data_IF_114027138007
#
_entry.id   IF_114027138007
#
_cell.length_a   1.000
_cell.length_b   1.000
_cell.length_c   1.000
_cell.angle_alpha   90.00
_cell.angle_beta   90.00
_cell.angle_gamma   90.00
#
_symmetry.space_group_name_H-M   'P 1'
#
loop_
_entity.id
_entity.type
_entity.pdbx_description
1 polymer ?
#
# COMPACT_ATOMS: atom_id res chain seq x y z
N UNK A 1 7.68 8.59 -12.88
CA UNK A 1 7.45 8.05 -11.51
C UNK A 1 8.26 7.01 -10.96
N UNK A 2 8.76 7.01 -9.59
CA UNK A 2 9.75 6.53 -9.11
C UNK A 2 9.15 5.84 -8.17
N UNK A 3 9.20 4.37 -7.68
CA UNK A 3 8.20 3.53 -6.29
C UNK A 3 9.43 3.28 -5.42
N UNK A 4 9.59 3.59 -4.29
CA UNK A 4 10.74 3.78 -3.47
C UNK A 4 10.38 2.11 -3.49
N UNK A 5 11.70 1.06 -3.09
CA UNK A 5 11.10 -0.47 -2.19
C UNK A 5 10.43 -0.16 -0.87
N UNK A 6 10.51 0.97 0.15
CA UNK A 6 9.40 1.05 1.10
C UNK A 6 8.13 0.65 1.02
N UNK A 7 8.16 1.60 -0.24
CA UNK A 7 6.46 1.40 -0.91
C UNK A 7 6.19 -0.27 -1.35
N UNK A 8 6.89 -0.44 -2.48
CA UNK A 8 6.71 -1.90 -2.89
C UNK A 8 6.26 -2.92 -2.18
N UNK A 9 7.16 -2.67 -0.82
CA UNK A 9 7.56 -4.02 -0.12
C UNK A 9 6.30 -3.94 0.91
N UNK A 10 5.94 -2.54 1.09
CA UNK A 10 4.43 -2.14 2.38
C UNK A 10 3.42 -2.72 1.31
N UNK A 11 3.35 -2.23 0.24
CA UNK A 11 2.49 -2.96 -0.35
C UNK A 11 2.40 -4.63 -0.49
N UNK A 12 3.61 -5.14 -0.28
CA UNK A 12 3.34 -6.36 -0.43
C UNK A 12 2.71 -6.85 0.84
N UNK A 13 3.34 -6.85 1.76
CA UNK A 13 3.39 -6.66 3.06
C UNK A 13 1.92 -6.69 3.39
N UNK A 14 0.83 -5.97 3.20
CA UNK A 14 -0.43 -5.32 3.18
C UNK A 14 -1.07 -6.24 2.39
N UNK A 15 -0.82 -6.40 1.17
CA UNK A 15 -1.85 -7.40 0.66
C UNK A 15 -1.37 -9.04 1.41
N UNK A 16 -0.03 -9.39 1.80
CA UNK A 16 0.40 -11.02 2.28
C UNK A 16 -0.88 -11.01 3.95
N UNK A 17 -0.77 -9.70 4.53
CA UNK A 17 -1.70 -9.68 5.78
C UNK A 17 -3.42 -9.35 5.45
N UNK A 18 -3.53 -9.08 4.51
CA UNK A 18 -5.21 -9.21 4.08
C UNK A 18 -5.93 -10.41 3.99
N UNK A 19 -4.96 -11.08 2.88
CA UNK A 19 -4.82 -12.36 2.73
C UNK A 19 -4.77 -13.90 3.53
N UNK A 20 -4.30 -13.64 4.31
CA UNK A 20 -3.29 -14.50 5.53
C UNK A 20 -4.63 -14.26 7.06
N UNK A 21 -4.72 -13.21 6.97
CA UNK A 21 -5.78 -12.27 7.85
C UNK A 21 -7.43 -12.65 8.09
N UNK A 22 -8.16 -13.54 6.90
CA UNK A 22 -9.42 -13.64 6.19
C UNK A 22 -10.04 -14.45 7.39
N UNK A 23 -9.48 -15.56 8.00
CA UNK A 23 -10.06 -16.25 8.70
C UNK A 23 -10.03 -15.61 10.21
N UNK A 24 -10.11 -14.57 10.50
CA UNK A 24 -9.73 -13.88 11.69
C UNK A 24 -8.48 -14.42 12.77
N UNK A 25 -7.41 -14.96 12.24
CA UNK A 25 -5.94 -15.03 12.65
C UNK A 25 -5.07 -13.96 12.19
N UNK A 26 -4.24 -14.11 12.85
CA UNK A 26 -3.16 -12.90 13.14
C UNK A 26 -1.91 -13.33 12.48
N UNK A 27 -1.20 -13.09 11.59
CA UNK A 27 -0.13 -13.11 10.68
C UNK A 27 1.17 -12.48 11.19
N UNK A 28 1.66 -13.34 11.75
CA UNK A 28 3.42 -13.15 12.24
C UNK A 28 4.22 -12.09 11.37
N UNK A 29 4.68 -11.65 11.55
CA UNK A 29 6.14 -10.91 10.75
C UNK A 29 6.84 -12.29 9.98
N UNK A 30 7.54 -13.05 10.74
CA UNK A 30 8.18 -13.81 10.31
C UNK A 30 7.69 -14.84 8.93
N UNK A 31 6.18 -14.89 9.13
CA UNK A 31 5.49 -15.68 8.07
C UNK A 31 5.67 -15.18 6.91
N UNK A 32 5.35 -13.37 7.02
CA UNK A 32 5.40 -12.69 6.02
C UNK A 32 6.68 -12.73 4.91
N UNK A 33 8.12 -12.36 6.24
CA UNK A 33 9.33 -12.57 6.06
C UNK A 33 9.81 -13.60 5.01
N UNK A 34 9.19 -15.11 5.62
CA UNK A 34 9.59 -16.46 4.43
C UNK A 34 8.59 -16.14 3.47
N UNK A 35 7.28 -15.60 3.35
CA UNK A 35 7.05 -16.00 1.84
C UNK A 35 7.38 -15.04 0.83
N UNK A 36 7.77 -13.84 1.36
CA UNK A 36 8.01 -12.27 0.78
C UNK A 36 9.27 -12.19 0.43
N UNK A 37 10.15 -12.77 0.96
CA UNK A 37 11.52 -12.58 1.24
C UNK A 37 12.13 -11.06 1.63
N UNK A 38 11.37 -10.68 2.44
CA UNK A 38 11.63 -8.98 3.35
C UNK A 38 12.29 -9.91 4.49
N UNK A 39 13.25 -9.01 4.52
CA UNK A 39 13.56 -9.01 6.11
C UNK A 39 12.95 -8.78 7.16
N UNK A 40 12.90 -9.15 8.62
CA UNK A 40 12.08 -8.96 9.61
C UNK A 40 12.40 -7.40 10.06
N UNK A 41 13.49 -7.33 10.06
CA UNK A 41 14.00 -5.99 10.65
C UNK A 41 13.30 -5.12 9.92
N UNK A 42 13.25 -5.38 8.17
CA UNK A 42 12.62 -4.14 7.41
C UNK A 42 11.11 -4.09 7.59
N UNK A 43 10.71 -5.20 7.45
CA UNK A 43 9.18 -5.29 7.69
C UNK A 43 8.57 -4.71 8.89
N UNK A 44 9.29 -4.57 10.39
CA UNK A 44 9.09 -3.97 11.08
C UNK A 44 8.86 -2.38 11.09
N UNK A 45 9.49 -1.81 9.98
CA UNK A 45 9.90 -0.56 9.88
C UNK A 45 8.66 -0.03 8.88
N UNK A 46 8.04 -0.96 8.14
CA UNK A 46 7.41 -0.74 7.11
C UNK A 46 6.17 -0.91 8.22
N UNK A 47 5.65 -1.74 8.98
CA UNK A 47 4.59 -1.86 9.52
C UNK A 47 4.25 -1.31 10.71
N UNK A 48 5.19 -0.25 11.23
CA UNK A 48 4.64 0.88 12.20
C UNK A 48 4.33 1.79 11.32
N UNK A 49 4.84 2.39 9.66
CA UNK A 49 3.77 3.02 9.39
C UNK A 49 2.25 2.77 8.80
N UNK A 50 2.02 1.25 8.78
CA UNK A 50 0.83 0.70 8.19
C UNK A 50 -0.15 0.73 9.30
N UNK A 51 0.42 0.40 11.00
CA UNK A 51 -0.01 0.43 11.69
C UNK A 51 -0.46 2.02 12.70
N UNK A 52 0.17 2.65 12.58
CA UNK A 52 -0.05 4.23 12.69
C UNK A 52 -1.18 5.07 11.86
N UNK A 53 -1.53 4.26 10.69
CA UNK A 53 -2.08 4.89 9.97
C UNK A 53 -3.54 4.09 9.95
N UNK A 54 -3.77 3.04 10.66
CA UNK A 54 -4.99 2.28 11.18
C UNK A 54 -5.01 1.60 9.80
N UNK A 55 -4.54 0.97 9.15
CA UNK A 55 -4.64 0.30 7.85
C UNK A 55 -4.71 -1.57 8.63
N UNK A 56 -3.44 -1.51 9.66
CA UNK A 56 -3.39 -3.00 9.98
C UNK A 56 -3.81 -2.69 11.71
N UNK A 57 -3.73 -3.62 12.34
CA UNK A 57 -3.79 -4.09 13.81
C UNK A 57 -2.81 -4.69 14.48
N UNK A 58 -2.47 -4.27 15.70
CA UNK A 58 -1.62 -5.60 16.21
C UNK A 58 -2.35 -5.96 17.52
N UNK A 59 -1.92 -7.79 17.29
CA UNK A 59 -2.68 -8.69 18.00
C UNK A 59 -1.78 -9.35 18.52
N UNK A 60 -1.71 -8.86 20.07
CA UNK A 60 -0.51 -9.44 21.53
C UNK A 60 -1.30 -11.09 21.64
N UNK A 61 -0.12 -11.65 21.98
CA UNK A 61 0.14 -13.11 22.81
C UNK A 61 0.62 -14.00 21.79
N UNK A 62 0.67 -15.27 21.63
CA UNK A 62 1.26 -16.32 21.27
C UNK A 62 1.32 -16.57 19.81
N UNK A 63 -0.23 -16.13 19.34
CA UNK A 63 -0.55 -16.19 18.02
C UNK A 63 -0.60 -15.10 17.54
N UNK A 64 0.35 -13.98 18.07
CA UNK A 64 0.03 -12.42 18.05
C UNK A 64 0.72 -12.48 16.50
N UNK A 65 0.64 -11.27 15.78
CA UNK A 65 0.69 -10.57 14.52
C UNK A 65 -0.16 -9.28 14.04
N UNK A 66 -0.14 -9.30 12.97
CA UNK A 66 -1.01 -8.72 12.39
C UNK A 66 -2.37 -9.06 11.69
N UNK A 67 -3.20 -8.38 11.38
CA UNK A 67 -5.06 -8.45 11.08
C UNK A 67 -5.05 -6.76 10.42
N UNK A 68 -5.80 -6.61 9.16
CA UNK A 68 -6.18 -5.50 8.54
C UNK A 68 -7.25 -4.95 9.57
N UNK A 69 -7.27 -4.33 9.72
CA UNK A 69 -7.77 -2.83 10.48
C UNK A 69 -9.25 -2.66 10.33
N UNK A 70 -9.60 -2.97 8.73
CA UNK A 70 -10.66 -2.60 7.95
C UNK A 70 -11.18 -3.79 6.92
N UNK A 71 -12.37 -3.75 6.15
CA UNK A 71 -12.66 -4.42 5.14
C UNK A 71 -11.71 -3.79 4.35
N UNK A 72 -11.19 -4.85 3.48
CA UNK A 72 -10.39 -4.78 2.35
C UNK A 72 -11.10 -3.97 1.30
N UNK A 73 -12.38 -3.72 0.86
CA UNK A 73 -13.25 -3.23 -0.09
C UNK A 73 -13.25 -1.81 0.50
N UNK A 74 -12.75 -1.22 1.46
CA UNK A 74 -13.31 0.03 1.95
C UNK A 74 -11.54 0.42 2.40
N UNK A 75 -10.47 0.18 1.62
CA UNK A 75 -8.96 0.26 2.11
C UNK A 75 -9.05 0.18 0.30
N UNK A 76 -8.40 2.10 -0.54
CA UNK A 76 -8.13 2.55 -1.45
C UNK A 76 -6.76 2.27 -1.20
N UNK A 77 -5.99 2.25 -2.75
CA UNK A 77 -4.78 2.77 -2.77
C UNK A 77 -4.01 3.84 -2.63
N UNK A 78 -4.98 4.91 -2.87
CA UNK A 78 -4.69 6.00 -2.40
C UNK A 78 -4.66 6.02 -0.58
N UNK A 79 -5.19 5.14 0.08
CA UNK A 79 -4.47 5.23 1.62
C UNK A 79 -3.14 4.94 1.99
N UNK A 80 -3.14 3.52 0.62
CA UNK A 80 -2.16 2.52 1.65
C UNK A 80 -0.96 3.63 0.76
N UNK A 81 -0.66 4.31 -0.40
CA UNK A 81 0.52 5.41 -0.82
C UNK A 81 0.92 6.57 0.12
N UNK A 82 -0.56 6.56 0.83
CA UNK A 82 0.06 7.82 1.76
C UNK A 82 0.31 7.63 3.34
N UNK A 83 -0.01 6.26 2.94
CA UNK A 83 0.32 5.83 4.79
C UNK A 83 2.30 5.80 4.45
N UNK A 84 2.62 4.84 3.30
CA UNK A 84 3.76 4.52 2.97
C UNK A 84 4.56 5.59 2.62
N UNK A 85 4.10 6.47 1.63
CA UNK A 85 5.03 7.50 0.99
C UNK A 85 4.26 8.79 0.73
N UNK A 86 3.69 10.04 1.34
CA UNK A 86 2.76 11.32 1.15
C UNK A 86 3.46 11.65 0.29
N UNK A 87 4.53 11.91 -0.34
CA UNK A 87 4.94 12.64 -1.53
C UNK A 87 4.84 11.91 -2.94
N UNK A 88 4.25 10.79 -2.82
CA UNK A 88 3.64 10.12 -4.43
C UNK A 88 2.84 10.60 -5.01
N UNK A 89 1.95 11.12 -4.45
CA UNK A 89 0.54 11.09 -4.76
C UNK A 89 0.28 13.01 -4.18
N UNK A 90 1.50 13.16 -3.16
CA UNK A 90 1.82 14.69 -3.35
C UNK A 90 0.94 15.83 -4.83
N UNK A 91 1.18 17.10 -4.46
CA UNK A 91 0.73 18.01 -5.39
C UNK A 91 2.57 18.82 -5.35
N UNK A 92 2.96 18.68 -7.11
CA UNK A 92 4.18 18.95 -7.20
C UNK A 92 4.30 20.50 -7.55
N UNK A 93 5.01 21.00 -6.15
CA UNK A 93 5.29 22.59 -6.11
C UNK A 93 6.43 23.01 -6.98
N UNK A 94 6.51 23.00 -7.99
CA UNK A 94 7.42 23.42 -8.69
C UNK A 94 8.23 24.43 -9.16
N UNK A 95 7.69 25.60 -7.74
CA UNK A 95 8.78 26.92 -7.85
C UNK A 95 8.52 27.54 -6.42
N UNK A 96 9.56 28.34 -6.02
CA UNK A 96 9.49 29.20 -4.49
C UNK A 96 8.66 30.33 -4.62
N UNK A 97 7.62 30.80 -3.47
CA UNK A 97 6.80 31.46 -3.42
C UNK A 97 6.74 33.13 -3.56
N UNK A 98 8.21 33.59 -4.65
CA UNK A 98 8.34 34.46 -5.42
C UNK A 98 8.44 34.90 -6.73
N UNK A 99 7.74 33.46 -7.44
CA UNK A 99 7.84 33.23 -9.03
C UNK A 99 6.16 33.52 -9.23
N UNK A 100 6.41 34.28 -10.06
CA UNK A 100 4.98 34.92 -10.94
C UNK A 100 5.03 34.68 -12.40
N UNK A 101 6.08 33.89 -12.51
CA UNK A 101 6.08 33.60 -14.02
C UNK A 101 4.80 33.00 -14.53
N UNK A 102 4.14 33.62 -15.46
CA UNK A 102 3.07 33.05 -16.33
C UNK A 102 3.29 31.55 -17.02
N UNK A 103 4.39 31.55 -17.33
CA UNK A 103 4.71 30.27 -17.59
C UNK A 103 4.69 29.06 -16.50
N UNK A 104 5.07 28.88 -15.71
CA UNK A 104 5.59 28.62 -14.78
C UNK A 104 4.03 27.94 -14.02
N UNK A 105 3.21 29.19 -13.95
CA UNK A 105 1.71 28.80 -13.53
C UNK A 105 0.85 28.12 -14.61
N UNK A 106 1.14 28.24 -15.72
CA UNK A 106 0.50 27.43 -16.91
C UNK A 106 1.13 26.09 -16.56
N UNK A 107 2.11 25.74 -16.86
CA UNK A 107 2.46 24.13 -16.65
C UNK A 107 2.32 23.51 -15.52
N UNK A 108 2.12 24.49 -14.18
CA UNK A 108 1.46 23.98 -13.04
C UNK A 108 0.06 23.33 -13.20
N UNK A 109 -0.96 24.56 -13.93
CA UNK A 109 -2.32 24.38 -13.75
C UNK A 109 -2.50 22.96 -15.17
N UNK A 110 -1.47 22.94 -16.33
CA UNK A 110 -2.23 22.39 -17.47
C UNK A 110 -1.38 20.88 -17.54
N UNK A 111 -0.20 20.88 -16.52
CA UNK A 111 0.47 19.57 -16.79
C UNK A 111 0.31 19.25 -15.03
N UNK A 112 0.74 19.48 -14.12
CA UNK A 112 1.08 18.60 -13.31
C UNK A 112 0.33 18.67 -12.62
N UNK A 113 -0.68 19.84 -11.70
CA UNK A 113 -2.19 19.25 -11.34
C UNK A 113 -2.73 18.43 -11.98
N UNK A 114 -3.13 18.33 -13.33
CA UNK A 114 -3.59 17.59 -13.99
C UNK A 114 -2.78 15.75 -14.01
N UNK A 115 -1.99 15.90 -13.84
CA UNK A 115 -1.59 14.90 -13.30
C UNK A 115 -1.57 14.21 -11.86
N UNK A 116 -1.18 15.08 -10.99
CA UNK A 116 -1.97 14.54 -9.57
C UNK A 116 -2.99 14.16 -9.54
N UNK A 117 -4.29 15.05 -10.17
CA UNK A 117 -5.38 14.72 -9.95
C UNK A 117 -5.98 13.36 -10.82
N UNK A 118 -4.96 12.92 -12.18
CA UNK A 118 -5.77 11.76 -12.49
C UNK A 118 -5.03 10.59 -11.72
N UNK A 119 -3.66 10.82 -11.15
CA UNK A 119 -3.02 9.49 -10.13
C UNK A 119 -3.94 9.48 -8.74
N UNK A 120 -4.18 9.97 -8.35
CA UNK A 120 -5.94 10.36 -6.98
C UNK A 120 -6.68 9.97 -8.15
N UNK A 121 -7.34 9.72 -8.62
CA UNK A 121 -8.62 9.53 -9.09
C UNK A 121 -8.19 7.77 -9.58
N UNK A 122 -7.33 7.58 -10.22
CA UNK A 122 -7.19 6.28 -10.34
C UNK A 122 -6.74 5.14 -8.81
N UNK A 123 -5.42 5.81 -8.46
CA UNK A 123 -5.75 5.20 -7.18
C UNK A 123 -6.76 4.84 -6.12
N UNK A 124 -7.44 6.05 -6.71
CA UNK A 124 -8.70 5.87 -4.97
C UNK A 124 -9.93 5.10 -6.13
N UNK A 125 -10.02 4.80 -7.17
CA UNK A 125 -10.58 3.56 -7.79
C UNK A 125 -9.87 2.21 -7.60
N UNK A 126 -9.10 1.88 -6.85
CA UNK A 126 -8.40 0.47 -7.13
C UNK A 126 -8.38 0.43 -5.12
N UNK A 127 -9.18 -0.60 -4.97
CA UNK A 127 -9.05 -1.49 -3.46
C UNK A 127 -7.82 -2.30 -3.23
N UNK A 128 -7.82 -2.25 -1.90
CA UNK A 128 -6.98 -3.57 -1.78
C UNK A 128 -7.74 -4.98 -1.83
N UNK A 129 -9.32 -5.13 -1.67
CA UNK A 129 -9.62 -6.26 -2.33
C UNK A 129 -9.41 -6.39 -3.88
N UNK A 130 -9.73 -5.33 -4.51
CA UNK A 130 -9.47 -5.70 -5.75
C UNK A 130 -7.93 -6.14 -6.07
N UNK A 131 -7.27 -6.13 -5.67
CA UNK A 131 -5.47 -6.35 -6.03
C UNK A 131 -5.72 -7.88 -5.20
N UNK A 132 -5.84 -8.27 -4.30
CA UNK A 132 -6.06 -9.12 -4.11
C UNK A 132 -6.75 -9.88 -5.06
N UNK A 133 -7.87 -9.89 -5.18
CA UNK A 133 -8.96 -10.67 -6.27
C UNK A 133 -7.94 -11.06 -7.45
N UNK A 134 -7.59 -9.79 -8.08
CA UNK A 134 -6.44 -10.05 -9.05
C UNK A 134 -5.22 -10.66 -9.04
N UNK A 135 -4.86 -10.70 -7.60
CA UNK A 135 -3.75 -11.83 -7.39
C UNK A 135 -4.15 -13.04 -7.01
N UNK A 136 -5.11 -13.32 -6.73
CA UNK A 136 -5.68 -14.66 -6.83
C UNK A 136 -5.67 -15.16 -8.00
N UNK A 137 -6.30 -14.61 -9.03
CA UNK A 137 -6.76 -14.89 -10.16
C UNK A 137 -5.32 -15.09 -11.38
N UNK A 138 -4.10 -14.67 -10.61
CA UNK A 138 -2.93 -14.88 -11.50
C UNK A 138 -2.29 -15.67 -10.86
N UNK A 139 -2.45 -16.67 -9.69
CA UNK A 139 -2.03 -17.81 -9.16
C UNK A 139 -2.22 -18.97 -10.07
N UNK A 140 -1.22 -19.45 -10.98
CA UNK A 140 -1.53 -20.65 -11.33
C UNK A 140 -2.26 -21.65 -11.09
N UNK A 141 -3.18 -22.78 -11.48
CA UNK A 141 -4.12 -23.54 -10.51
C UNK A 141 -3.48 -24.57 -9.61
N UNK A 142 -2.37 -25.12 -10.27
CA UNK A 142 -1.48 -25.97 -9.57
C UNK A 142 -0.94 -25.48 -7.79
N UNK A 143 -0.74 -24.01 -8.15
CA UNK A 143 0.05 -23.33 -6.92
C UNK A 143 -1.26 -22.99 -6.33
N UNK A 144 -2.16 -22.31 -6.69
CA UNK A 144 -3.83 -22.04 -5.83
C UNK A 144 -4.19 -23.31 -5.15
N UNK A 145 -4.07 -24.73 -5.14
CA UNK A 145 -4.29 -25.83 -4.10
C UNK A 145 -3.33 -25.87 -2.78
N UNK A 146 -2.21 -25.11 -3.23
CA UNK A 146 -1.08 -25.14 -1.86
C UNK A 146 -1.66 -23.79 -1.18
N UNK A 147 -2.05 -22.91 -1.46
CA UNK A 147 -2.47 -22.12 -0.96
C UNK A 147 -3.67 -22.22 0.22
N UNK A 148 -4.91 -22.62 0.20
CA UNK A 148 -5.92 -23.11 0.55
C UNK A 148 -5.32 -24.35 1.79
N UNK A 149 -4.61 -25.26 1.81
CA UNK A 149 -3.76 -25.93 2.64
C UNK A 149 -3.48 -25.70 3.29
#
# INVERSE_FOLDING_TARGET
MKISTKVECGIIALIDIAIHSENGEAVAVSSISKRQNISVKYLEQILVALRQTHLIRGIKGFKGGYVIARPANQISFQEIIDALDITILGDVDAGGADDTSLLKATIQESLWDKMTAYLRQFCTGITLQDMMDRYRSAIPQDEAFMYYI
#
